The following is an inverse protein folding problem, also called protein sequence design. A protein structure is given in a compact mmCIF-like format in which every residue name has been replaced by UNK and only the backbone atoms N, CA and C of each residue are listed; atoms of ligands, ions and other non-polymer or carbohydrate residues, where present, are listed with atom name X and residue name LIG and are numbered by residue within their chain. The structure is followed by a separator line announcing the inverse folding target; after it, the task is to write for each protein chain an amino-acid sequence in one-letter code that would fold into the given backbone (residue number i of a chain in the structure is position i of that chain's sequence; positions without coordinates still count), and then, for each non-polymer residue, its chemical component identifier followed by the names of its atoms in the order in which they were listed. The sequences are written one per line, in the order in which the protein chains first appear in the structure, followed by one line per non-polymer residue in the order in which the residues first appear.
data_IF_418761120707
#
_entry.id   IF_418761120707
#
_cell.length_a   1.000
_cell.length_b   1.000
_cell.length_c   1.000
_cell.angle_alpha   90.00
_cell.angle_beta   90.00
_cell.angle_gamma   90.00
#
_symmetry.space_group_name_H-M   'P 1'
#
loop_
_entity.id
_entity.type
_entity.pdbx_description
1 polymer ?
#
# COMPACT_ATOMS: atom_id res chain seq x y z
N UNK A 1 -6.48 -22.30 -19.74
CA UNK A 1 -6.58 -20.49 -20.59
C UNK A 1 -5.62 -19.68 -18.75
N UNK A 2 -4.70 -19.66 -19.18
CA UNK A 2 -4.06 -19.23 -17.89
C UNK A 2 -4.73 -17.74 -17.66
N UNK A 3 -4.89 -17.45 -16.30
CA UNK A 3 -5.58 -15.81 -16.12
C UNK A 3 -4.23 -15.12 -15.79
N UNK A 4 -3.88 -13.80 -15.94
CA UNK A 4 -2.77 -13.05 -16.10
C UNK A 4 -2.29 -13.22 -14.49
N UNK A 5 -1.24 -13.43 -13.98
CA UNK A 5 -0.32 -12.82 -13.06
C UNK A 5 -0.79 -11.39 -12.38
N UNK A 6 -0.30 -11.46 -10.79
CA UNK A 6 -0.60 -10.14 -10.15
C UNK A 6 -2.19 -10.07 -9.14
N UNK A 7 -1.68 -9.67 -8.32
CA UNK A 7 -2.83 -9.25 -7.14
C UNK A 7 -2.83 -10.29 -5.92
N UNK A 8 -2.60 -9.21 -4.50
CA UNK A 8 -3.51 -9.67 -3.69
C UNK A 8 -4.31 -8.31 -2.90
N UNK A 9 -4.84 -7.99 -4.04
CA UNK A 9 -6.16 -7.16 -3.88
C UNK A 9 -6.83 -8.60 -3.85
N UNK A 10 -7.07 -8.85 -2.39
CA UNK A 10 -8.24 -10.16 -2.99
C UNK A 10 -9.72 -9.47 -3.12
N UNK A 11 -10.65 -9.47 -4.14
CA UNK A 11 -11.24 -9.13 -4.23
C UNK A 11 -12.43 -10.32 -4.04
N UNK A 12 -13.73 -9.77 -3.06
CA UNK A 12 -14.77 -10.85 -2.46
C UNK A 12 -15.04 -11.34 -3.53
N UNK A 13 -14.96 -12.33 -3.84
CA UNK A 13 -15.09 -13.05 -5.09
C UNK A 13 -15.39 -14.78 -4.69
N UNK A 14 -16.91 -15.28 -5.47
CA UNK A 14 -16.99 -16.35 -5.59
C UNK A 14 -16.55 -16.74 -7.15
N UNK A 15 -15.40 -17.64 -7.08
CA UNK A 15 -14.51 -17.97 -8.30
C UNK A 15 -15.32 -18.62 -9.62
N UNK A 16 -16.73 -19.15 -9.55
CA UNK A 16 -17.73 -19.74 -10.20
C UNK A 16 -18.19 -19.08 -11.30
N UNK A 17 -17.65 -17.78 -11.20
CA UNK A 17 -18.77 -16.63 -12.11
C UNK A 17 -18.23 -15.25 -13.21
N UNK A 18 -16.70 -15.93 -13.68
CA UNK A 18 -15.58 -14.91 -13.89
C UNK A 18 -16.34 -13.56 -15.02
N UNK A 19 -17.05 -14.11 -16.23
CA UNK A 19 -17.29 -13.24 -17.04
C UNK A 19 -18.27 -11.90 -16.38
N UNK A 20 -19.51 -12.33 -15.78
CA UNK A 20 -20.49 -11.41 -15.17
C UNK A 20 -19.21 -10.16 -14.06
N UNK A 21 -19.34 -10.74 -13.58
CA UNK A 21 -18.08 -10.08 -12.43
C UNK A 21 -17.34 -9.07 -12.93
N UNK A 22 -16.24 -9.03 -14.06
CA UNK A 22 -15.23 -8.18 -14.21
C UNK A 22 -15.97 -7.05 -14.46
N UNK A 23 -17.44 -6.78 -14.86
CA UNK A 23 -18.16 -4.97 -15.14
C UNK A 23 -18.63 -4.82 -13.61
N UNK A 24 -18.45 -5.48 -12.13
CA UNK A 24 -18.58 -5.41 -11.07
C UNK A 24 -17.51 -4.60 -10.75
N UNK A 25 -18.08 -3.05 -9.96
CA UNK A 25 -16.79 -2.65 -9.34
C UNK A 25 -17.41 -3.34 -7.32
N UNK A 26 -16.56 -4.77 -7.31
CA UNK A 26 -16.49 -5.39 -6.34
C UNK A 26 -15.50 -4.60 -5.37
N UNK A 27 -15.34 -5.39 -3.76
CA UNK A 27 -14.61 -4.39 -3.05
C UNK A 27 -13.43 -5.26 -2.87
N UNK A 28 -12.72 -4.07 -3.03
CA UNK A 28 -10.94 -4.01 -3.25
C UNK A 28 -10.39 -4.11 -1.59
N UNK A 29 -10.01 -5.44 -0.92
CA UNK A 29 -8.81 -5.46 0.23
C UNK A 29 -7.87 -5.63 -0.24
N UNK A 30 -7.05 -4.83 0.59
CA UNK A 30 -5.17 -4.82 0.79
C UNK A 30 -4.58 -5.98 2.01
N UNK A 31 -4.13 -6.83 1.74
CA UNK A 31 -3.41 -7.61 2.52
C UNK A 31 -1.77 -7.43 2.57
N UNK A 32 -1.58 -7.35 3.37
CA UNK A 32 0.29 -6.69 3.76
C UNK A 32 0.99 -7.83 5.12
N UNK A 33 1.64 -8.32 4.46
CA UNK A 33 2.63 -9.56 5.14
C UNK A 33 3.91 -9.04 5.87
N UNK A 34 4.04 -9.64 7.29
CA UNK A 34 5.07 -8.97 7.79
C UNK A 34 5.62 -10.70 8.48
N UNK A 35 6.38 -11.04 7.60
CA UNK A 35 7.10 -12.34 8.35
C UNK A 35 8.26 -12.20 9.58
N UNK A 36 8.26 -13.16 10.70
CA UNK A 36 9.05 -13.33 11.75
C UNK A 36 9.91 -14.67 11.88
N UNK A 37 11.59 -14.15 11.43
CA UNK A 37 12.03 -15.59 10.82
C UNK A 37 12.15 -16.07 12.35
N UNK A 38 12.16 -15.45 13.59
CA UNK A 38 11.80 -15.92 14.79
C UNK A 38 11.54 -16.82 15.43
N UNK A 39 9.87 -16.54 14.88
CA UNK A 39 8.42 -17.65 15.34
C UNK A 39 8.14 -18.51 14.13
N UNK A 40 8.95 -18.03 13.32
CA UNK A 40 8.47 -18.68 11.94
C UNK A 40 6.96 -18.68 11.63
N UNK A 41 6.26 -17.24 11.80
CA UNK A 41 5.02 -16.92 11.33
C UNK A 41 5.26 -15.47 10.20
N UNK A 42 3.83 -15.41 9.62
CA UNK A 42 3.47 -14.38 9.08
C UNK A 42 2.57 -13.93 9.44
N UNK A 43 2.13 -12.91 9.90
CA UNK A 43 1.43 -12.16 10.34
C UNK A 43 0.46 -11.58 8.92
N UNK A 44 -0.73 -11.55 8.99
CA UNK A 44 -0.84 -10.71 7.34
C UNK A 44 -2.44 -9.70 8.10
N UNK A 45 -1.98 -8.34 7.59
CA UNK A 45 -3.00 -7.42 7.68
C UNK A 45 -3.80 -6.95 6.63
N UNK A 46 -4.72 -7.33 7.36
CA UNK A 46 -6.21 -7.43 6.16
C UNK A 46 -6.93 -5.89 6.48
N UNK A 47 -7.23 -5.04 5.07
CA UNK A 47 -8.10 -4.16 5.69
C UNK A 47 -8.73 -3.47 3.75
N UNK A 48 -9.82 -3.00 4.43
CA UNK A 48 -10.39 -2.96 3.32
C UNK A 48 -9.71 -1.36 2.55
N UNK A 49 -9.83 -1.14 1.65
CA UNK A 49 -9.94 0.10 0.71
C UNK A 49 -10.29 1.14 1.35
N UNK A 50 -11.46 0.77 1.67
CA UNK A 50 -12.46 1.70 2.51
C UNK A 50 -12.20 2.23 3.93
N UNK A 51 -11.44 1.63 4.17
CA UNK A 51 -10.36 1.96 5.98
C UNK A 51 -9.58 2.44 5.73
N UNK A 52 -8.60 2.53 4.55
CA UNK A 52 -7.09 2.95 4.24
C UNK A 52 -6.73 2.51 2.94
N UNK A 53 -5.75 3.56 2.71
CA UNK A 53 -4.93 3.31 1.36
C UNK A 53 -4.01 2.31 1.50
N UNK A 54 -3.05 2.79 0.75
CA UNK A 54 -2.18 1.85 -0.16
C UNK A 54 -0.42 2.66 0.08
N UNK A 55 -0.43 3.27 1.46
CA UNK A 55 0.86 4.50 1.28
C UNK A 55 1.59 3.97 2.42
N UNK A 56 3.17 4.66 2.15
CA UNK A 56 3.93 4.64 3.50
C UNK A 56 3.87 4.92 4.72
N UNK A 57 2.77 5.71 4.92
CA UNK A 57 2.19 5.80 6.23
C UNK A 57 1.78 4.48 7.16
N UNK A 58 0.89 3.71 6.44
CA UNK A 58 0.10 2.26 6.36
C UNK A 58 1.12 1.48 6.80
N UNK A 59 2.25 1.33 6.14
CA UNK A 59 3.12 0.35 6.56
C UNK A 59 4.07 0.45 7.14
N UNK A 60 4.11 1.85 7.66
CA UNK A 60 4.69 2.08 9.28
C UNK A 60 3.71 1.91 10.21
N UNK A 61 2.40 2.13 9.83
CA UNK A 61 1.10 1.47 11.18
C UNK A 61 1.28 0.78 11.26
N UNK A 62 1.17 -1.07 10.26
CA UNK A 62 1.18 -2.13 10.64
C UNK A 62 2.95 -2.46 11.08
N UNK A 63 3.91 -1.95 10.72
CA UNK A 63 4.97 -2.19 11.44
C UNK A 63 5.19 -2.07 12.66
N UNK A 64 4.72 -0.91 12.94
CA UNK A 64 4.44 -0.44 14.69
C UNK A 64 3.93 -1.11 15.57
N UNK A 65 2.26 -1.52 14.89
CA UNK A 65 1.74 -2.23 15.33
C UNK A 65 2.11 -3.30 15.76
N UNK A 66 2.85 -3.92 14.85
CA UNK A 66 3.93 -5.45 14.44
C UNK A 66 4.19 -5.49 15.71
N UNK A 67 5.42 -4.04 15.94
CA UNK A 67 6.38 -4.20 17.11
C UNK A 67 6.20 -4.35 18.29
N UNK A 68 4.75 -3.36 18.37
CA UNK A 68 3.95 -3.55 19.73
C UNK A 68 3.65 -5.37 20.61
N UNK A 69 2.87 -5.60 19.06
CA UNK A 69 2.48 -6.95 19.61
C UNK A 69 3.14 -7.76 19.99
N UNK A 70 4.51 -8.12 19.30
CA UNK A 70 5.29 -9.12 19.10
C UNK A 70 6.44 -8.69 20.54
N UNK A 71 6.41 -7.68 21.04
CA UNK A 71 7.41 -6.57 21.88
C UNK A 71 8.87 -6.92 21.72
N UNK A 72 9.03 -6.52 20.13
CA UNK A 72 10.13 -6.26 19.10
C UNK A 72 11.05 -4.74 19.40
N UNK A 73 10.14 -3.96 20.35
CA UNK A 73 10.91 -3.07 21.16
C UNK A 73 11.68 -3.11 22.29
N UNK A 74 11.92 -4.64 22.75
CA UNK A 74 12.34 -5.17 23.77
C UNK A 74 13.66 -5.43 23.56
N UNK A 75 14.32 -5.48 21.66
CA UNK A 75 15.27 -6.25 21.36
C UNK A 75 16.67 -5.22 20.79
N UNK A 76 17.42 -5.18 20.57
CA UNK A 76 18.60 -4.14 20.41
C UNK A 76 18.70 -3.65 18.74
N UNK A 77 18.78 -4.77 18.09
CA UNK A 77 18.56 -4.93 16.29
C UNK A 77 17.81 -5.27 15.76
N UNK A 78 16.83 -4.64 14.94
CA UNK A 78 15.79 -4.89 13.58
C UNK A 78 16.62 -5.07 12.44
N UNK A 79 17.01 -6.06 11.89
CA UNK A 79 16.93 -6.27 10.76
C UNK A 79 16.12 -6.88 9.59
N UNK A 80 15.71 -5.57 8.67
CA UNK A 80 14.16 -5.78 7.76
C UNK A 80 14.99 -6.10 6.54
N UNK A 81 14.30 -7.16 5.66
CA UNK A 81 14.31 -7.25 4.19
C UNK A 81 12.67 -6.89 4.05
N UNK A 82 13.23 -6.27 3.03
CA UNK A 82 11.90 -5.98 1.68
C UNK A 82 11.78 -6.42 0.70
N UNK A 83 11.11 -6.22 -0.50
CA UNK A 83 10.54 -6.11 -1.78
C UNK A 83 10.62 -4.60 -2.18
N UNK A 84 12.09 -4.71 -3.47
CA UNK A 84 12.20 -3.45 -3.49
C UNK A 84 10.74 -2.65 -4.50
N UNK A 85 9.93 -2.56 -3.64
CA UNK A 85 8.74 -1.33 -4.18
C UNK A 85 8.49 0.25 -3.76
N UNK A 86 8.81 0.73 -4.36
CA UNK A 86 8.97 2.24 -4.03
C UNK A 86 7.48 3.06 -3.02
N UNK A 87 6.60 1.82 -4.19
CA UNK A 87 5.50 2.96 -3.64
C UNK A 87 5.10 2.28 -2.32
N UNK A 88 5.36 1.27 -1.16
CA UNK A 88 5.28 0.70 -0.45
C UNK A 88 6.54 0.88 0.84
N UNK A 89 7.35 0.08 0.40
CA UNK A 89 8.66 -0.89 1.07
C UNK A 89 10.15 0.76 1.28
N UNK A 90 10.05 1.08 -0.12
CA UNK A 90 11.70 1.73 -0.19
C UNK A 90 10.77 2.71 -0.26
N UNK A 91 10.77 3.64 0.42
CA UNK A 91 9.93 5.25 0.86
C UNK A 91 10.99 5.97 1.95
N UNK A 92 10.84 7.33 2.41
CA UNK A 92 11.73 7.62 3.04
C UNK A 92 10.86 7.85 4.48
N UNK A 93 9.59 7.59 4.57
CA UNK A 93 8.70 7.33 5.76
C UNK A 93 8.86 5.99 6.53
N UNK A 94 9.44 5.34 5.99
CA UNK A 94 9.81 3.49 6.56
C UNK A 94 10.97 3.91 6.93
N UNK A 95 12.28 4.55 5.94
CA UNK A 95 14.27 4.96 6.57
C UNK A 95 13.57 5.81 7.69
N UNK A 96 13.19 6.90 7.24
CA UNK A 96 12.93 7.96 9.03
C UNK A 96 11.83 7.11 10.06
N UNK A 97 11.28 6.42 9.89
CA UNK A 97 10.81 5.58 11.04
C UNK A 97 11.95 4.70 11.74
N UNK A 98 12.91 3.82 11.15
CA UNK A 98 13.48 3.10 11.69
C UNK A 98 14.49 3.71 12.19
N UNK A 99 15.47 4.95 11.49
CA UNK A 99 16.18 6.49 12.07
C UNK A 99 15.45 6.38 13.17
N UNK A 100 14.29 7.32 13.31
CA UNK A 100 13.46 7.64 14.76
C UNK A 100 13.82 6.84 15.49
N UNK A 101 13.52 5.16 15.82
CA UNK A 101 13.71 4.25 16.76
C UNK A 101 15.08 4.32 17.02
N UNK A 102 16.00 4.24 16.43
CA UNK A 102 17.60 4.32 16.60
C UNK A 102 17.76 5.64 17.59
N UNK A 103 17.45 6.79 17.02
CA UNK A 103 17.89 7.98 17.23
C UNK A 103 16.76 8.36 18.81
N UNK A 104 15.73 8.08 19.08
CA UNK A 104 15.04 7.51 20.42
C UNK A 104 15.64 6.46 21.17
N UNK A 105 16.77 6.10 20.74
CA UNK A 105 17.49 5.13 21.70
C UNK A 105 16.31 3.42 21.89
N UNK A 106 15.29 3.48 21.41
CA UNK A 106 14.46 2.30 21.58
C UNK A 106 14.99 1.21 20.55
N UNK A 107 15.72 1.20 19.53
CA UNK A 107 16.78 0.16 18.81
C UNK A 107 17.93 0.68 18.92
N UNK A 108 19.14 0.19 19.65
CA UNK A 108 20.72 0.04 19.24
C UNK A 108 21.21 0.50 17.51
N UNK A 109 20.35 -0.77 17.01
CA UNK A 109 20.74 -0.50 15.23
C UNK A 109 19.63 -1.09 14.72
N UNK A 110 19.15 -0.63 13.50
CA UNK A 110 18.30 -1.20 12.53
C UNK A 110 18.92 -0.83 11.13
N UNK A 111 18.26 -2.13 10.27
CA UNK A 111 19.07 -3.16 8.94
C UNK A 111 18.28 -2.59 7.95
N UNK A 112 18.14 -1.78 6.95
CA UNK A 112 16.45 -2.25 6.20
C UNK A 112 17.47 -2.59 5.08
N UNK A 113 16.96 -3.69 4.78
CA UNK A 113 17.86 -4.11 3.20
C UNK A 113 16.61 -4.65 1.75
N UNK A 114 16.81 -4.54 1.09
CA UNK A 114 16.05 -4.78 -0.23
C UNK A 114 16.46 -5.96 -0.90
N UNK A 115 16.20 -6.83 -1.28
CA UNK A 115 15.91 -7.97 -2.40
C UNK A 115 16.05 -6.91 -3.80
N UNK A 116 17.50 -7.71 -4.28
CA UNK A 116 17.62 -7.57 -5.75
C UNK A 116 16.06 -7.86 -6.95
N UNK A 117 15.97 -7.17 -7.94
CA UNK A 117 14.97 -7.80 -8.47
C UNK A 117 15.05 -9.12 -9.17
N UNK A 118 13.93 -9.91 -9.14
CA UNK A 118 14.33 -11.84 -9.68
C UNK A 118 14.50 -12.28 -8.33
N UNK A 119 14.05 -12.26 -7.59
CA UNK A 119 14.91 -12.79 -5.89
C UNK A 119 13.62 -14.09 -6.38
N UNK A 120 13.93 -14.90 -5.92
CA UNK A 120 13.13 -16.10 -5.62
C UNK A 120 12.81 -16.70 -3.88
N UNK A 121 13.33 -16.43 -3.20
CA UNK A 121 13.51 -16.83 -1.52
C UNK A 121 13.12 -15.65 -0.64
N UNK A 122 12.09 -14.91 -0.98
CA UNK A 122 10.80 -14.26 -0.03
C UNK A 122 9.80 -15.39 0.55
N UNK A 123 10.10 -15.98 2.24
CA UNK A 123 9.68 -16.09 2.94
C UNK A 123 7.90 -15.88 2.89
N UNK A 124 7.41 -14.60 2.19
CA UNK A 124 6.55 -13.70 2.26
C UNK A 124 5.48 -14.49 1.23
N UNK A 125 6.43 -14.58 0.13
CA UNK A 125 5.80 -15.18 -1.16
C UNK A 125 5.34 -16.70 -0.60
N UNK A 126 5.81 -17.54 -0.06
CA UNK A 126 5.02 -19.10 0.36
C UNK A 126 3.75 -18.72 0.77
N UNK A 127 3.83 -17.96 2.24
CA UNK A 127 2.45 -17.47 2.96
C UNK A 127 1.11 -17.16 2.05
N UNK A 128 2.12 -16.01 1.18
CA UNK A 128 1.03 -15.70 -0.01
C UNK A 128 0.44 -16.80 -0.41
N UNK A 129 1.33 -17.73 -1.38
CA UNK A 129 1.26 -18.50 -2.32
C UNK A 129 0.42 -19.47 -1.35
N UNK A 130 0.16 -19.57 -0.11
CA UNK A 130 -0.57 -20.77 0.52
C UNK A 130 -2.09 -19.63 0.38
N UNK A 131 -2.42 -18.72 0.34
CA UNK A 131 -3.35 -18.31 0.91
C UNK A 131 -4.08 -17.71 -0.51
N UNK A 132 -3.13 -17.51 -1.79
CA UNK A 132 -3.60 -17.96 -3.17
C UNK A 132 -4.29 -19.23 -3.40
N UNK A 133 -3.66 -20.37 -3.46
CA UNK A 133 -4.22 -21.61 -3.42
C UNK A 133 -5.35 -21.72 -2.58
N UNK A 134 -5.54 -21.58 -1.42
CA UNK A 134 -6.77 -21.74 -0.64
C UNK A 134 -7.70 -21.07 -1.55
N UNK A 135 -7.82 -19.70 -1.53
CA UNK A 135 -8.44 -18.77 -2.01
C UNK A 135 -9.55 -19.02 -3.43
N UNK A 136 -8.19 -20.15 -4.46
CA UNK A 136 -8.59 -20.47 -5.27
C UNK A 136 -10.00 -21.19 -5.75
N UNK A 137 -10.13 -21.99 -4.61
CA UNK A 137 -11.12 -23.09 -4.08
C UNK A 137 -12.40 -22.30 -3.37
N UNK A 138 -12.50 -21.40 -3.05
CA UNK A 138 -13.19 -21.09 -1.85
C UNK A 138 -14.19 -19.64 -2.23
N UNK A 139 -15.52 -19.70 -2.36
CA UNK A 139 -16.05 -18.75 -2.64
C UNK A 139 -15.83 -17.84 -0.78
N UNK A 140 -15.23 -16.32 -0.98
CA UNK A 140 -15.38 -15.54 0.26
C UNK A 140 -16.39 -13.84 -0.39
N UNK A 141 -16.95 -13.87 0.17
CA UNK A 141 -18.14 -13.09 1.07
C UNK A 141 -17.85 -11.41 1.40
N UNK A 142 -17.46 -11.95 2.66
CA UNK A 142 -16.93 -10.97 4.15
C UNK A 142 -15.30 -10.61 4.54
N UNK A 143 -14.90 -10.37 4.94
CA UNK A 143 -13.73 -9.52 5.49
C UNK A 143 -13.17 -10.79 6.79
N UNK A 144 -14.14 -11.72 7.52
CA UNK A 144 -14.38 -12.62 8.23
C UNK A 144 -13.93 -13.75 7.44
N UNK A 145 -14.93 -13.98 6.97
CA UNK A 145 -14.28 -15.21 6.16
C UNK A 145 -12.94 -14.81 5.04
N UNK A 146 -12.77 -14.18 4.75
CA UNK A 146 -11.32 -13.73 4.12
C UNK A 146 -10.52 -13.88 5.47
N UNK A 147 -10.57 -13.59 6.44
CA UNK A 147 -9.64 -14.03 7.83
C UNK A 147 -9.72 -14.96 7.88
N UNK A 148 -10.41 -15.83 7.59
CA UNK A 148 -10.69 -17.22 8.82
C UNK A 148 -10.01 -18.05 7.61
N UNK A 149 -10.01 -17.95 5.97
CA UNK A 149 -9.31 -18.57 4.66
C UNK A 149 -8.08 -18.29 4.85
N UNK A 150 -7.09 -17.47 5.33
CA UNK A 150 -6.00 -16.96 5.76
C UNK A 150 -5.58 -17.89 7.17
N UNK A 151 -5.93 -17.61 8.24
CA UNK A 151 -5.76 -18.58 9.18
C UNK A 151 -5.94 -20.16 8.83
N UNK A 152 -6.55 -20.82 8.04
CA UNK A 152 -6.66 -21.82 7.41
C UNK A 152 -5.60 -21.85 6.59
N UNK A 153 -5.14 -21.10 5.69
CA UNK A 153 -4.51 -21.79 4.65
C UNK A 153 -3.02 -22.15 4.99
N UNK A 154 -2.10 -21.98 5.77
CA UNK A 154 -1.04 -22.63 6.79
C UNK A 154 -0.96 -22.08 8.02
N UNK A 155 -0.36 -23.42 8.86
CA UNK A 155 -0.10 -23.15 10.08
C UNK A 155 1.16 -21.97 10.69
N UNK A 156 1.56 -21.46 9.79
CA UNK A 156 2.52 -20.03 9.50
C UNK A 156 1.81 -18.89 9.31
N UNK A 157 0.82 -18.73 8.63
CA UNK A 157 -0.24 -17.80 8.31
C UNK A 157 -1.09 -16.96 9.64
N UNK A 158 -1.17 -16.16 10.28
CA UNK A 158 -1.92 -15.25 11.36
C UNK A 158 -2.47 -14.29 10.03
N UNK A 159 -3.78 -14.05 10.37
CA UNK A 159 -4.41 -12.94 10.55
C UNK A 159 -4.37 -11.68 11.34
N UNK A 160 -4.49 -10.44 10.42
CA UNK A 160 -4.81 -9.82 11.81
C UNK A 160 -5.96 -8.52 10.88
N UNK A 161 -6.76 -8.47 11.17
CA UNK A 161 -7.70 -7.60 10.19
C UNK A 161 -7.82 -5.95 11.31
N UNK A 162 -7.38 -5.02 10.31
CA UNK A 162 -7.61 -3.72 11.09
C UNK A 162 -8.97 -3.01 10.42
N UNK A 163 -9.85 -3.17 10.92
CA UNK A 163 -10.91 -2.18 11.35
C UNK A 163 -11.14 -0.79 11.25
N UNK A 164 -10.22 -0.49 12.44
CA UNK A 164 -10.16 0.67 12.47
C UNK A 164 -9.31 2.03 12.04
N UNK A 165 -9.56 3.09 11.98
CA UNK A 165 -9.16 4.00 10.50
C UNK A 165 -7.72 4.73 11.91
N UNK A 166 -8.18 4.56 13.02
CA UNK A 166 -6.73 5.32 13.86
C UNK A 166 -6.16 4.29 14.18
N UNK A 167 -6.49 3.37 13.33
CA UNK A 167 -4.59 2.47 14.09
C UNK A 167 -3.83 3.21 12.41
N UNK A 168 -3.94 3.89 11.90
CA UNK A 168 -3.11 4.36 10.55
C UNK A 168 -2.89 5.74 10.83
N UNK A 169 -1.61 6.08 11.10
CA UNK A 169 -0.83 7.59 11.84
C UNK A 169 -0.37 7.77 11.00
N UNK A 170 -0.14 9.19 10.79
CA UNK A 170 0.57 10.05 9.66
C UNK A 170 2.00 10.41 10.40
N UNK A 171 2.84 9.46 9.88
CA UNK A 171 4.26 9.28 10.31
C UNK A 171 5.21 10.63 9.97
N UNK A 172 4.95 10.62 8.24
CA UNK A 172 5.57 11.42 6.99
C UNK A 172 5.52 12.53 7.64
N UNK A 173 3.81 13.07 8.20
CA UNK A 173 4.36 14.80 8.56
C UNK A 173 5.47 14.87 9.46
N UNK A 174 4.97 14.15 10.38
CA UNK A 174 5.79 14.21 12.22
C UNK A 174 7.51 14.30 11.84
N UNK A 175 7.84 13.33 11.50
CA UNK A 175 9.16 13.00 10.83
C UNK A 175 9.70 13.89 9.85
N UNK A 176 8.89 14.98 8.65
CA UNK A 176 9.82 15.83 7.96
C UNK A 176 10.11 16.93 9.03
N UNK A 177 9.76 17.02 10.26
CA UNK A 177 9.62 18.02 11.45
C UNK A 177 11.64 17.78 11.87
N UNK A 178 11.52 16.47 11.56
CA UNK A 178 13.21 16.07 12.28
C UNK A 178 14.01 15.85 11.11
N UNK A 179 13.79 15.65 10.55
CA UNK A 179 14.43 14.49 9.23
C UNK A 179 14.19 15.36 7.90
N UNK A 180 15.49 15.37 7.23
CA UNK A 180 15.50 15.16 5.46
C UNK A 180 14.87 14.16 4.80
N UNK A 181 14.59 14.10 3.63
CA UNK A 181 14.50 13.36 2.84
C UNK A 181 15.56 12.90 1.70
N UNK A 182 16.34 11.51 2.18
CA UNK A 182 17.11 11.19 1.59
C UNK A 182 16.59 11.12 0.18
N UNK A 183 18.07 10.99 -0.85
CA UNK A 183 18.17 11.80 -2.35
C UNK A 183 18.72 10.54 -2.78
N UNK A 184 18.03 9.85 -3.76
CA UNK A 184 18.21 8.68 -4.95
C UNK A 184 18.01 7.63 -3.73
N UNK A 185 16.80 6.96 -2.87
CA UNK A 185 17.01 6.25 -2.21
C UNK A 185 16.67 4.98 -2.90
N UNK A 186 15.81 4.76 -4.23
CA UNK A 186 15.85 3.94 -5.31
C UNK A 186 17.10 3.43 -5.82
N UNK A 187 18.32 3.85 -5.64
CA UNK A 187 19.72 3.62 -6.22
C UNK A 187 19.93 2.73 -5.41
N UNK A 188 20.01 2.19 -4.12
CA UNK A 188 20.30 1.89 -3.02
C UNK A 188 19.77 0.10 -2.30
N UNK A 189 20.23 -0.84 -2.25
CA UNK A 189 19.43 -1.71 -1.68
C UNK A 189 19.71 -1.69 0.04
N UNK A 190 21.00 -1.48 0.73
CA UNK A 190 20.98 -1.62 2.23
C UNK A 190 21.31 -0.17 2.80
N UNK A 191 20.45 0.25 3.92
CA UNK A 191 20.40 1.16 5.02
C UNK A 191 21.07 0.19 6.52
N UNK A 192 21.74 1.03 6.87
CA UNK A 192 22.21 0.90 8.36
C UNK A 192 22.02 2.23 9.26
N UNK A 193 21.38 2.36 10.22
CA UNK A 193 21.33 3.05 11.39
C UNK A 193 21.80 2.59 12.62
N UNK A 194 22.80 3.60 13.17
CA UNK A 194 23.11 3.16 14.41
C UNK A 194 23.22 4.41 15.33
N UNK A 195 22.86 3.88 16.59
CA UNK A 195 22.59 4.66 17.85
C UNK A 195 23.68 5.57 18.49
N UNK A 196 24.94 4.70 18.02
CA UNK A 196 26.16 5.92 18.10
C UNK A 196 26.05 7.29 17.45
N UNK A 197 25.61 6.87 16.33
CA UNK A 197 25.51 8.26 15.02
C UNK A 197 24.06 8.97 14.64
N UNK A 198 23.21 9.61 16.15
CA UNK A 198 22.15 9.69 15.69
C UNK A 198 21.80 10.53 14.12
N UNK A 199 20.73 10.49 14.15
CA UNK A 199 20.94 10.82 12.64
C UNK A 199 21.35 10.47 11.17
N UNK A 200 22.61 9.50 11.03
CA UNK A 200 23.06 9.25 9.77
C UNK A 200 22.63 7.93 9.54
N UNK A 201 22.72 8.12 8.30
CA UNK A 201 22.38 6.97 7.40
C UNK A 201 23.44 5.88 6.86
N UNK A 202 23.88 4.99 7.03
CA UNK A 202 25.49 4.14 6.29
C UNK A 202 24.40 3.70 5.43
N UNK A 203 24.64 4.08 3.97
CA UNK A 203 23.86 2.99 3.02
C UNK A 203 24.96 3.11 1.70
N UNK A 204 24.35 1.86 0.95
CA UNK A 204 25.36 0.76 0.00
C UNK A 204 24.30 0.37 -0.85
N UNK A 205 25.05 0.55 -1.78
CA UNK A 205 24.40 -0.32 -3.50
C UNK A 205 23.79 -1.58 -3.20
N UNK A 206 25.11 -2.31 -3.18
CA UNK A 206 25.06 -3.59 -3.40
C UNK A 206 26.06 -4.42 -2.01
N UNK A 207 26.13 -5.61 -1.18
CA UNK A 207 26.47 -6.05 0.24
C UNK A 207 28.07 -5.49 -0.31
N UNK A 208 29.02 -5.81 -1.63
CA UNK A 208 30.42 -5.39 -1.59
C UNK A 208 30.18 -3.97 -2.25
N UNK A 209 29.90 -3.20 -1.86
CA UNK A 209 30.19 -1.49 -2.35
C UNK A 209 30.28 -1.18 -1.12
N UNK A 210 31.38 0.06 -1.22
CA UNK A 210 31.94 0.58 -0.35
C UNK A 210 30.79 1.67 0.08
N UNK A 211 30.56 1.49 1.91
CA UNK A 211 29.77 2.25 2.52
C UNK A 211 29.74 4.03 2.42
N UNK A 212 28.86 4.73 2.01
CA UNK A 212 28.73 6.05 2.37
C UNK A 212 27.23 6.23 3.58
N UNK A 213 27.57 7.92 4.46
CA UNK A 213 27.23 8.33 5.25
C UNK A 213 25.87 9.60 4.68
N UNK A 214 25.09 9.55 5.20
CA UNK A 214 24.06 11.01 5.20
C UNK A 214 23.54 11.18 6.33
N UNK A 215 23.59 12.46 7.17
CA UNK A 215 23.28 12.57 8.01
C UNK A 215 21.66 13.50 7.47
N UNK A 216 20.46 12.85 7.80
CA UNK A 216 19.23 13.23 7.80
C UNK A 216 18.85 14.17 8.96
N UNK A 217 19.15 14.50 9.95
CA UNK A 217 18.84 15.85 10.87
C UNK A 217 18.70 17.15 10.26
N UNK A 218 17.45 17.68 10.34
CA UNK A 218 17.65 19.21 10.08
C UNK A 218 18.08 20.00 11.10
N UNK A 219 18.64 20.94 10.63
CA UNK A 219 19.13 21.89 11.21
C UNK A 219 18.99 22.17 13.18
N UNK A 220 17.78 22.21 13.50
CA UNK A 220 16.80 22.19 14.43
C UNK A 220 16.10 21.51 15.40
N UNK A 221 16.87 20.09 14.89
CA UNK A 221 16.74 18.57 15.43
C UNK A 221 18.23 18.34 16.31
N UNK A 222 17.65 18.00 17.54
CA UNK A 222 18.54 17.58 18.57
C UNK A 222 19.00 16.47 18.48
N UNK A 223 20.69 16.19 18.93
CA UNK A 223 20.80 14.92 18.24
C UNK A 223 20.80 14.05 19.33
N UNK A 224 20.56 14.65 20.67
CA UNK A 224 19.92 13.36 21.71
C UNK A 224 18.46 13.45 22.24
N UNK A 225 17.82 12.89 22.22
CA UNK A 225 16.28 12.92 22.24
C UNK A 225 16.18 12.83 23.87
N UNK A 226 15.25 13.59 25.00
CA UNK A 226 14.92 13.22 26.03
C UNK A 226 13.44 12.12 25.93
N UNK A 227 13.37 11.55 27.25
CA UNK A 227 12.02 10.76 27.25
C UNK A 227 10.41 11.57 26.61
N UNK A 228 10.89 12.80 27.24
CA UNK A 228 9.68 14.07 26.78
C UNK A 228 9.93 14.39 25.19
N UNK A 229 11.05 14.61 25.11
CA UNK A 229 11.03 14.39 23.07
C UNK A 229 10.38 13.47 22.27
N UNK A 230 10.84 12.29 22.91
CA UNK A 230 10.52 11.39 22.31
C UNK A 230 8.60 10.79 22.10
N UNK A 231 8.10 10.93 23.35
CA UNK A 231 6.41 11.36 23.74
C UNK A 231 5.93 12.40 23.13
N UNK A 232 6.38 13.28 23.69
CA UNK A 232 6.00 14.58 22.40
C UNK A 232 5.78 14.47 20.88
N UNK A 233 6.52 12.73 20.09
CA UNK A 233 6.85 13.08 18.81
C UNK A 233 5.95 11.72 18.37
N UNK A 234 5.53 11.19 19.41
CA UNK A 234 4.54 9.91 19.48
C UNK A 234 3.40 10.52 19.86
N UNK A 235 2.86 11.25 20.92
CA UNK A 235 1.63 12.00 20.71
C UNK A 235 1.33 12.97 19.58
N UNK A 236 2.11 13.50 18.55
CA UNK A 236 2.08 14.27 17.41
C UNK A 236 1.33 13.10 16.55
N UNK A 237 1.37 11.82 16.60
CA UNK A 237 0.78 11.03 15.25
C UNK A 237 -0.81 11.06 15.11
N UNK A 238 -0.98 11.98 14.18
CA UNK A 238 -2.39 11.96 14.15
C UNK A 238 -2.68 10.87 13.39
N UNK A 239 -4.39 10.62 13.15
CA UNK A 239 -4.80 9.38 12.72
C UNK A 239 -4.25 10.35 10.97
N UNK A 240 -4.14 9.48 10.27
CA UNK A 240 -3.98 9.25 7.67
C UNK A 240 -5.60 10.36 8.01
N UNK A 241 -5.12 10.75 6.58
CA UNK A 241 -6.75 11.61 6.23
C UNK A 241 -7.37 10.00 5.61
N UNK A 242 -8.42 9.95 6.26
CA UNK A 242 -9.00 9.00 5.37
C UNK A 242 -9.72 8.87 4.28
N UNK A 243 -9.20 7.89 3.53
CA UNK A 243 -9.89 7.64 2.29
C UNK A 243 -11.43 7.82 1.76
N UNK A 244 -11.81 8.71 1.42
CA UNK A 244 -13.36 8.76 1.57
C UNK A 244 -13.87 7.25 0.39
N UNK A 245 -14.73 6.52 0.76
CA UNK A 245 -15.39 5.60 0.18
C UNK A 245 -15.74 6.51 -1.09
N UNK A 246 -15.27 5.88 -2.34
CA UNK A 246 -16.03 6.59 -3.77
C UNK A 246 -17.43 5.99 -3.79
N UNK A 247 -17.93 7.22 -3.52
CA UNK A 247 -19.72 7.09 -3.64
C UNK A 247 -20.22 6.45 -5.22
N UNK A 248 -19.89 6.23 -6.00
CA UNK A 248 -20.23 6.02 -7.92
C UNK A 248 -20.36 4.30 -7.17
N UNK A 249 -19.09 4.04 -6.73
CA UNK A 249 -18.58 2.31 -6.30
C UNK A 249 -19.81 2.01 -5.39
N UNK A 250 -20.06 2.84 -4.09
CA UNK A 250 -20.95 2.45 -3.38
C UNK A 250 -22.54 2.30 -3.92
N UNK A 251 -22.84 3.21 -4.52
CA UNK A 251 -24.49 2.73 -5.06
C UNK A 251 -24.02 1.73 -6.18
N UNK A 252 -23.35 2.21 -7.34
CA UNK A 252 -23.14 0.59 -8.04
C UNK A 252 -22.84 -1.07 -7.48
N UNK A 253 -22.28 -1.04 -6.24
CA UNK A 253 -22.58 -2.39 -5.34
C UNK A 253 -23.72 -2.27 -4.69
N UNK A 254 -24.12 -1.98 -4.48
CA UNK A 254 -25.62 -2.19 -3.46
C UNK A 254 -26.94 -2.51 -5.08
N UNK A 255 -27.02 -2.34 -5.87
CA UNK A 255 -27.44 -2.17 -6.78
C UNK A 255 -27.20 -3.54 -7.73
N UNK A 256 -26.06 -4.17 -7.87
CA UNK A 256 -25.52 -4.80 -9.17
C UNK A 256 -25.35 -6.40 -7.99
N UNK A 257 -24.34 -5.45 -6.85
CA UNK A 257 -23.90 -7.04 -6.37
C UNK A 257 -24.55 -8.02 -5.37
N UNK A 258 -25.86 -7.03 -4.88
CA UNK A 258 -26.52 -7.71 -3.86
C UNK A 258 -27.66 -8.62 -4.30
N UNK A 259 -28.17 -8.57 -5.35
CA UNK A 259 -28.96 -9.68 -6.02
C UNK A 259 -27.65 -10.75 -6.57
N UNK A 260 -27.06 -10.87 -5.97
CA UNK A 260 -25.94 -12.66 -6.67
C UNK A 260 -25.31 -12.48 -5.18
N UNK A 261 -25.58 -12.21 -3.54
CA UNK A 261 -25.34 -12.23 -2.43
C UNK A 261 -26.12 -13.49 -1.97
N UNK A 262 -25.64 -14.47 -1.15
CA UNK A 262 -26.19 -15.81 -0.25
C UNK A 262 -27.03 -14.81 0.16
N UNK A 263 -28.00 -15.42 0.81
CA UNK A 263 -28.70 -14.70 1.79
C UNK A 263 -28.41 -14.42 3.24
N UNK A 264 -27.23 -15.02 3.83
CA UNK A 264 -26.73 -14.99 5.21
C UNK A 264 -25.43 -13.95 5.12
N UNK A 265 -25.33 -13.35 3.66
CA UNK A 265 -24.70 -12.33 3.71
C UNK A 265 -25.24 -10.96 3.22
N UNK A 266 -26.27 -10.53 3.34
CA UNK A 266 -27.25 -9.52 3.13
C UNK A 266 -27.12 -8.61 3.96
N UNK A 267 -26.73 -8.68 5.43
CA UNK A 267 -26.46 -8.18 6.48
C UNK A 267 -25.27 -7.39 6.92
N UNK A 268 -24.53 -8.05 5.82
CA UNK A 268 -22.88 -7.69 6.81
C UNK A 268 -22.81 -6.19 6.44
N UNK A 269 -22.10 -5.32 7.08
CA UNK A 269 -21.64 -3.98 7.48
C UNK A 269 -21.14 -3.16 5.13
N UNK A 270 -20.64 -4.47 4.67
CA UNK A 270 -19.85 -3.95 4.02
C UNK A 270 -21.01 -3.99 2.49
N UNK A 271 -22.17 -4.24 2.90
CA UNK A 271 -23.30 -4.46 1.71
C UNK A 271 -24.70 -3.75 2.20
N UNK A 272 -24.32 -2.82 3.18
CA UNK A 272 -25.52 -1.67 3.64
C UNK A 272 -25.86 -0.35 2.78
N UNK A 273 -27.06 -0.09 2.67
CA UNK A 273 -27.65 0.47 1.87
C UNK A 273 -26.43 1.80 1.25
N UNK A 274 -26.54 2.38 0.37
CA UNK A 274 -26.02 3.97 0.55
C UNK A 274 -26.88 4.30 1.45
N UNK A 275 -25.82 5.80 1.74
CA UNK A 275 -26.42 6.78 3.13
C UNK A 275 -27.25 7.68 1.38
N UNK A 276 -28.48 8.65 1.83
CA UNK A 276 -28.85 10.06 0.82
C UNK A 276 -27.66 10.61 0.50
N UNK A 277 -26.81 10.56 1.00
CA UNK A 277 -25.08 11.81 0.87
C UNK A 277 -24.65 11.14 0.04
N UNK A 278 -24.85 9.47 0.27
CA UNK A 278 -24.00 8.90 -0.77
C UNK A 278 -24.58 8.99 -1.99
N UNK A 279 -25.54 8.95 -2.25
CA UNK A 279 -26.69 9.46 -3.35
C UNK A 279 -26.23 10.54 -4.08
N UNK A 280 -26.36 11.50 -3.05
CA UNK A 280 -26.14 12.79 -3.80
C UNK A 280 -24.50 13.39 -4.12
N UNK A 281 -23.82 12.72 -3.78
CA UNK A 281 -22.06 13.00 -3.87
C UNK A 281 -21.96 11.64 -5.56
N UNK A 282 -22.61 11.12 -5.39
CA UNK A 282 -22.66 9.89 -6.55
C UNK A 282 -23.35 10.65 -7.97
N UNK A 283 -24.61 11.56 -7.63
CA UNK A 283 -25.13 12.44 -8.67
C UNK A 283 -23.96 13.24 -9.08
N UNK A 284 -23.84 14.14 -8.31
CA UNK A 284 -22.50 15.32 -8.40
C UNK A 284 -21.31 14.78 -9.29
N UNK A 285 -20.65 13.64 -8.57
CA UNK A 285 -19.49 13.36 -9.50
C UNK A 285 -19.88 12.75 -10.67
N UNK A 286 -21.13 11.95 -11.20
CA UNK A 286 -21.61 11.78 -12.20
C UNK A 286 -21.68 12.96 -13.37
N UNK A 287 -22.15 13.97 -12.69
CA UNK A 287 -22.49 15.17 -13.61
C UNK A 287 -21.36 15.77 -13.81
N UNK A 288 -20.27 16.15 -12.61
CA UNK A 288 -18.87 16.46 -13.19
C UNK A 288 -17.93 16.20 -14.59
N UNK A 289 -18.09 14.57 -13.89
CA UNK A 289 -17.42 13.84 -15.04
C UNK A 289 -17.66 13.92 -16.82
N UNK A 290 -19.21 14.18 -16.57
CA UNK A 290 -19.78 14.02 -17.84
C UNK A 290 -19.40 15.57 -18.65
N UNK A 291 -19.43 16.63 -17.66
CA UNK A 291 -19.02 18.06 -18.11
C UNK A 291 -17.70 18.19 -18.53
N UNK A 292 -16.67 17.54 -17.17
CA UNK A 292 -15.18 17.70 -18.07
C UNK A 292 -15.40 16.56 -19.77
N UNK A 293 -15.72 15.38 -19.87
CA UNK A 293 -15.86 14.93 -20.97
C UNK A 293 -16.28 15.78 -22.27
N UNK A 294 -17.25 16.18 -21.88
CA UNK A 294 -18.00 17.39 -22.80
C UNK A 294 -16.87 18.19 -23.17
N UNK A 295 -16.30 18.99 -22.37
CA UNK A 295 -14.91 19.99 -22.20
C UNK A 295 -13.95 19.39 -22.89
N UNK A 296 -13.47 17.83 -22.80
CA UNK A 296 -12.53 17.57 -23.72
C UNK A 296 -12.76 17.28 -24.86
N UNK A 297 -14.12 16.90 -25.49
CA UNK A 297 -15.06 16.64 -26.44
C UNK A 297 -15.13 17.88 -27.46
N UNK A 298 -14.87 19.21 -26.82
CA UNK A 298 -15.28 20.34 -27.51
C UNK A 298 -13.91 20.43 -27.55
N UNK A 299 -13.19 20.88 -27.39
CA UNK A 299 -11.76 21.35 -27.21
C UNK A 299 -10.99 20.02 -28.50
N UNK A 300 -11.10 18.83 -27.87
CA UNK A 300 -10.95 17.99 -29.03
C UNK A 300 -10.81 18.58 -30.91
N UNK A 301 -12.44 18.86 -30.71
CA UNK A 301 -12.89 19.19 -31.94
C UNK A 301 -12.39 20.57 -32.57
N UNK A 302 -12.10 21.78 -31.39
CA UNK A 302 -11.44 23.03 -32.23
C UNK A 302 -10.01 22.79 -32.89
N UNK A 303 -9.14 22.04 -31.79
CA UNK A 303 -8.13 21.65 -32.14
C UNK A 303 -8.17 21.13 -33.81
N UNK A 304 -8.72 19.98 -34.22
CA UNK A 304 -9.32 19.56 -34.86
C UNK A 304 -9.00 20.50 -36.25
N UNK A 305 -10.54 21.97 -35.69
CA UNK A 305 -10.86 23.08 -36.65
C UNK A 305 -9.73 23.59 -37.19
N UNK A 306 -8.68 23.95 -36.13
CA UNK A 306 -7.58 24.78 -35.84
C UNK A 306 -6.11 24.24 -36.94
N UNK A 307 -6.30 22.92 -36.81
CA UNK A 307 -4.91 22.25 -37.47
C UNK A 307 -5.36 21.68 -39.29
N UNK A 308 -6.84 22.14 -38.98
CA UNK A 308 -7.87 21.95 -40.58
C UNK A 308 -7.09 22.86 -41.59
N UNK A 309 -7.23 24.47 -40.79
CA UNK A 309 -6.91 25.79 -41.35
C UNK A 309 -5.26 26.31 -41.48
N UNK A 310 -4.55 25.32 -41.00
CA UNK A 310 -2.79 25.36 -40.87
C UNK A 310 -2.82 25.09 -42.32
N UNK A 311 -3.11 23.66 -42.52
CA UNK A 311 -2.50 23.37 -43.63
C UNK A 311 -1.77 21.70 -43.81
N UNK A 312 -1.89 20.90 -42.22
CA UNK A 312 -1.61 19.67 -42.55
C UNK A 312 -2.14 18.84 -42.76
N UNK A 313 -1.71 17.83 -43.48
CA UNK A 313 -2.25 16.92 -44.21
C UNK A 313 -3.13 16.01 -43.71
N UNK A 314 -4.29 15.92 -43.82
CA UNK A 314 -5.64 14.94 -43.34
C UNK A 314 -4.98 13.38 -42.51
N UNK A 315 -4.08 13.22 -42.90
CA UNK A 315 -3.30 11.41 -42.79
C UNK A 315 -2.73 11.25 -41.44
N UNK A 316 -1.92 12.65 -40.94
CA UNK A 316 -1.14 12.33 -39.74
C UNK A 316 -1.96 12.96 -38.82
N UNK A 317 -2.63 13.21 -38.60
CA UNK A 317 -3.91 13.71 -38.49
C UNK A 317 -4.56 13.05 -37.68
N UNK A 318 -5.24 12.10 -38.30
CA UNK A 318 -6.14 10.74 -37.92
C UNK A 318 -5.37 9.81 -37.57
N UNK A 319 -4.22 9.65 -37.53
CA UNK A 319 -3.13 8.60 -37.52
C UNK A 319 -3.12 9.48 -35.31
N UNK A 320 -2.45 10.13 -35.06
CA UNK A 320 -2.48 11.25 -34.14
C UNK A 320 -3.97 11.06 -33.23
N UNK A 321 -5.20 11.37 -33.39
CA UNK A 321 -6.39 11.61 -33.01
C UNK A 321 -6.46 9.89 -32.89
N UNK A 322 -6.44 8.96 -33.58
CA UNK A 322 -6.43 7.48 -33.09
C UNK A 322 -5.90 7.15 -31.82
N UNK A 323 -4.61 7.63 -32.28
CA UNK A 323 -3.61 7.15 -30.87
C UNK A 323 -4.15 7.97 -29.69
N UNK A 324 -4.35 9.21 -29.52
CA UNK A 324 -5.00 10.40 -28.31
C UNK A 324 -5.78 9.89 -27.86
N UNK A 325 -7.04 9.09 -28.98
CA UNK A 325 -9.05 8.35 -28.57
C UNK A 325 -8.63 7.16 -28.13
N UNK A 326 -7.49 6.44 -28.19
CA UNK A 326 -7.34 5.26 -28.02
C UNK A 326 -6.02 5.34 -26.64
N UNK A 327 -5.76 6.40 -26.20
CA UNK A 327 -5.83 6.38 -24.88
C UNK A 327 -6.56 6.19 -23.87
N UNK A 328 -6.87 5.77 -23.31
CA UNK A 328 -7.96 5.63 -21.93
C UNK A 328 -8.18 6.57 -20.90
N UNK A 329 -8.95 7.45 -21.28
CA UNK A 329 -9.04 8.65 -20.41
C UNK A 329 -9.70 8.06 -19.37
N UNK A 330 -9.49 8.09 -18.29
CA UNK A 330 -9.22 8.03 -17.02
C UNK A 330 -10.17 6.52 -16.53
N UNK A 331 -10.02 5.13 -17.22
CA UNK A 331 -10.21 4.43 -16.37
C UNK A 331 -9.29 4.36 -15.52
N UNK A 332 -9.02 4.27 -14.20
CA UNK A 332 -7.55 4.11 -13.18
C UNK A 332 -7.29 2.70 -14.02
N UNK A 333 -5.72 3.39 -14.95
CA UNK A 333 -4.95 2.49 -15.52
C UNK A 333 -4.32 2.19 -13.87
N UNK A 334 -4.75 1.62 -13.16
CA UNK A 334 -3.94 0.93 -12.48
C UNK A 334 -2.73 0.33 -13.01
N UNK A 335 -1.79 1.27 -13.00
CA UNK A 335 -0.08 1.12 -13.40
C UNK A 335 0.16 -0.59 -12.85
N UNK A 336 -0.28 -1.29 -14.10
CA UNK A 336 -0.36 -3.24 -13.71
C UNK A 336 1.79 -2.96 -13.66
N UNK A 337 2.74 -2.13 -13.45
CA UNK A 337 3.91 -2.09 -13.28
C UNK A 337 4.94 -2.22 -11.96
N UNK A 338 5.21 -3.45 -12.18
CA UNK A 338 6.03 -4.85 -11.19
C UNK A 338 4.90 -5.35 -10.33
N UNK A 339 4.94 -6.53 -11.01
CA UNK A 339 4.44 -7.82 -10.14
C UNK A 339 5.12 -8.51 -8.56
N UNK A 340 5.34 -7.79 -7.86
CA UNK A 340 5.70 -7.91 -6.99
C UNK A 340 5.33 -8.26 -5.62
N UNK A 341 5.46 -9.43 -5.01
CA UNK A 341 4.71 -9.68 -3.82
C UNK A 341 5.22 -8.75 -2.72
N UNK A 342 4.13 -8.06 -1.75
CA UNK A 342 4.32 -7.05 -0.78
C UNK A 342 4.25 -7.49 0.76
N UNK A 343 5.48 -7.62 0.78
CA UNK A 343 6.01 -7.95 2.66
C UNK A 343 7.14 -7.56 2.75
N UNK A 344 7.14 -7.75 4.17
CA UNK A 344 8.65 -7.32 4.86
C UNK A 344 8.99 -8.62 5.79
N UNK A 345 10.16 -9.35 5.87
CA UNK A 345 10.69 -10.16 6.48
C UNK A 345 11.37 -9.71 7.57
N UNK A 346 10.98 -9.53 9.25
CA UNK A 346 11.70 -8.85 10.03
C UNK A 346 12.67 -10.29 10.71
N UNK A 347 13.65 -10.04 10.79
CA UNK A 347 14.61 -10.24 11.83
C UNK A 347 15.04 -9.75 12.72
N UNK A 348 15.83 -10.54 14.02
CA UNK A 348 16.13 -10.14 15.59
C UNK A 348 17.60 -10.96 15.46
N UNK A 349 18.24 -10.56 15.99
CA UNK A 349 19.91 -10.57 15.80
C UNK A 349 20.11 -10.17 17.67
N UNK A 350 19.63 -11.16 19.00
CA UNK A 350 19.88 -11.22 20.53
C UNK A 350 21.83 -11.00 20.29
N UNK A 351 22.05 -9.65 20.38
CA UNK A 351 23.08 -9.57 21.03
C UNK A 351 23.58 -10.12 22.30
N UNK A 352 24.02 -11.33 22.10
CA UNK A 352 24.73 -12.03 23.61
C UNK A 352 25.18 -11.00 24.81
#
# INVERSE_FOLDING_TARGET
MALPDNIVETIIVCPRTPSQWYFMSLISVSVFGVYSSNTNKQINYVYSKRTAGKGSNEVVSMLHHFARNTRLYCVSTWTIYADNCVGLNKNNTVLTFLLFLVHSKWLKQAKLKFFIKGHTKNNCDRGFGNIRRKYARVNVWTLDELAALIDESAETNECEQIENWSHFKNFTDAFARMYKDFVGITKYHIFEMDSEKPGVVVYKNLPGSTPREMNLLLPNTKTTLSEEDVTNVWQSFTPSKRKQPNPEKICHRYKNLRKFLPKEHLDDPLYKPPSNSDIERAQKVKKARSELRATLAANAEADITTEQATGTTTEQANERITERMSSPVDDEHEDNSDSDDQSMILTEEKTN
#
